data_IF_829280588034
#
_entry.id   IF_829280588034
#
_cell.length_a   1.000
_cell.length_b   1.000
_cell.length_c   1.000
_cell.angle_alpha   90.00
_cell.angle_beta   90.00
_cell.angle_gamma   90.00
#
_symmetry.space_group_name_H-M   'P 1'
#
loop_
_entity.id
_entity.type
_entity.pdbx_description
1 polymer ?
#
# COMPACT_ATOMS: atom_id res chain seq x y z
N UNK A 1 -20.77 8.88 0.24
CA UNK A 1 -19.32 10.06 0.28
C UNK A 1 -19.08 9.66 -1.18
N UNK A 2 -18.53 8.18 -1.67
CA UNK A 2 -17.99 8.00 -2.54
C UNK A 2 -19.07 8.56 -3.81
N UNK A 3 -19.91 7.77 -4.38
CA UNK A 3 -21.35 7.65 -5.23
C UNK A 3 -21.82 9.05 -5.51
N UNK A 4 -22.43 9.82 -4.19
CA UNK A 4 -23.23 10.61 -4.34
C UNK A 4 -22.43 12.47 -4.17
N UNK A 5 -21.43 12.29 -3.81
CA UNK A 5 -20.30 13.22 -3.57
C UNK A 5 -19.22 13.52 -4.64
N UNK A 6 -18.50 12.52 -4.15
CA UNK A 6 -16.84 12.28 -4.97
C UNK A 6 -17.32 12.15 -6.24
N UNK A 7 -18.15 11.23 -6.64
CA UNK A 7 -18.03 10.66 -8.36
C UNK A 7 -18.18 12.20 -8.96
N UNK A 8 -19.50 12.87 -8.89
CA UNK A 8 -19.85 13.86 -9.36
C UNK A 8 -19.11 15.20 -9.48
N UNK A 9 -18.26 15.21 -8.44
CA UNK A 9 -16.82 16.17 -8.90
C UNK A 9 -15.82 15.59 -9.50
N UNK A 10 -15.91 14.34 -9.82
CA UNK A 10 -14.96 13.72 -10.55
C UNK A 10 -14.84 13.35 -12.11
N UNK A 11 -16.13 13.37 -12.46
CA UNK A 11 -16.81 12.91 -13.87
C UNK A 11 -16.42 13.94 -14.43
N UNK A 12 -15.56 13.71 -15.75
CA UNK A 12 -15.10 14.42 -16.77
C UNK A 12 -13.62 14.83 -16.52
N UNK A 13 -12.72 14.62 -15.29
CA UNK A 13 -11.83 15.07 -15.39
C UNK A 13 -10.47 13.61 -16.07
N UNK A 14 -9.76 14.47 -16.11
CA UNK A 14 -8.13 13.16 -16.77
C UNK A 14 -8.00 12.17 -15.37
N UNK A 15 -8.01 11.11 -15.66
CA UNK A 15 -7.34 10.28 -14.86
C UNK A 15 -5.28 10.36 -14.66
N UNK A 16 -5.09 10.81 -15.66
CA UNK A 16 -3.80 11.40 -16.38
C UNK A 16 -3.24 12.30 -14.93
N UNK A 17 -4.03 13.05 -14.30
CA UNK A 17 -3.53 14.81 -13.63
C UNK A 17 -4.38 14.16 -12.20
N UNK A 18 -3.30 13.08 -11.49
CA UNK A 18 -3.66 12.33 -10.41
C UNK A 18 -3.31 13.27 -9.18
N UNK A 19 -2.52 14.25 -9.28
CA UNK A 19 -2.96 15.82 -8.30
C UNK A 19 -3.85 16.47 -8.26
N UNK A 20 -4.32 16.89 -8.79
CA UNK A 20 -5.87 17.63 -9.71
C UNK A 20 -6.65 16.61 -8.84
N UNK A 21 -6.63 15.38 -9.23
CA UNK A 21 -8.25 14.56 -8.96
C UNK A 21 -7.75 14.33 -7.39
N UNK A 22 -6.86 14.63 -6.86
CA UNK A 22 -6.32 13.84 -5.14
C UNK A 22 -6.53 15.86 -4.33
N UNK A 23 -6.44 16.81 -5.45
CA UNK A 23 -6.62 18.33 -4.36
C UNK A 23 -7.83 18.32 -4.75
N UNK A 24 -8.72 17.89 -5.28
CA UNK A 24 -10.44 17.88 -6.00
C UNK A 24 -10.71 17.47 -4.42
N UNK A 25 -10.71 16.38 -4.25
CA UNK A 25 -10.79 15.45 -3.20
C UNK A 25 -10.84 16.22 -1.73
N UNK A 26 -9.65 16.48 -1.13
CA UNK A 26 -9.25 16.70 -0.35
C UNK A 26 -9.81 18.40 -0.08
N UNK A 27 -10.08 19.06 -1.07
CA UNK A 27 -10.86 20.52 -1.10
C UNK A 27 -12.55 20.39 -0.88
N UNK A 28 -12.88 19.09 -1.12
CA UNK A 28 -14.34 18.77 -1.36
C UNK A 28 -14.53 18.43 0.24
N UNK A 29 -13.58 17.94 0.69
CA UNK A 29 -13.29 16.93 1.89
C UNK A 29 -13.16 18.58 2.93
N UNK A 30 -12.38 19.00 2.90
CA UNK A 30 -12.34 20.59 3.38
C UNK A 30 -11.75 20.22 5.24
N UNK A 31 -11.37 19.49 5.52
CA UNK A 31 -11.16 18.72 6.71
C UNK A 31 -9.23 18.52 6.34
N UNK A 32 -9.03 18.94 7.48
CA UNK A 32 -7.28 18.44 7.55
C UNK A 32 -6.76 16.30 7.84
N UNK A 33 -7.86 16.25 8.35
CA UNK A 33 -7.81 14.75 8.86
C UNK A 33 -8.67 13.78 7.70
N UNK A 34 -9.23 14.14 6.76
CA UNK A 34 -10.16 14.05 5.63
C UNK A 34 -11.81 13.00 6.41
N UNK A 35 -11.69 13.77 7.52
CA UNK A 35 -13.00 13.24 8.36
C UNK A 35 -14.51 13.21 7.74
N UNK A 36 -14.28 14.56 6.92
CA UNK A 36 -15.59 14.51 6.70
C UNK A 36 -16.38 13.27 5.53
N UNK A 37 -15.70 13.33 4.34
CA UNK A 37 -15.75 12.42 3.22
C UNK A 37 -15.03 11.03 4.13
N UNK A 38 -14.07 10.78 4.57
CA UNK A 38 -13.57 10.05 5.22
C UNK A 38 -11.97 9.11 4.37
N UNK A 39 -11.05 9.06 4.76
CA UNK A 39 -9.72 8.82 4.52
C UNK A 39 -9.98 7.82 3.64
N UNK A 40 -11.07 6.81 3.66
CA UNK A 40 -11.11 5.56 3.36
C UNK A 40 -11.72 5.72 2.10
N UNK A 41 -12.80 6.51 2.04
CA UNK A 41 -12.95 6.59 0.26
C UNK A 41 -12.81 7.75 -0.36
N UNK A 42 -11.92 8.98 0.31
CA UNK A 42 -11.40 9.42 -0.73
C UNK A 42 -9.75 8.42 -1.46
N UNK A 43 -8.97 7.59 -0.46
CA UNK A 43 -7.99 6.99 -0.76
C UNK A 43 -8.76 5.63 -1.47
N UNK A 44 -9.53 4.97 -1.76
CA UNK A 44 -10.14 3.86 -2.78
C UNK A 44 -9.85 4.73 -3.89
N UNK A 45 -11.29 5.80 -4.23
CA UNK A 45 -10.83 6.83 -5.38
C UNK A 45 -9.68 7.41 -5.84
N UNK A 46 -9.23 8.01 -5.34
CA UNK A 46 -7.13 8.03 -5.30
C UNK A 46 -6.61 6.85 -6.27
N UNK A 47 -7.02 5.28 -5.42
CA UNK A 47 -5.99 4.29 -6.01
C UNK A 47 -6.73 4.06 -7.17
N UNK A 48 -7.94 4.23 -7.50
CA UNK A 48 -8.58 3.40 -9.01
C UNK A 48 -8.17 4.66 -9.46
N UNK A 49 -8.33 5.97 -9.38
CA UNK A 49 -7.89 6.89 -10.38
C UNK A 49 -6.03 6.33 -11.16
N UNK A 50 -5.36 6.46 -9.94
CA UNK A 50 -4.16 5.93 -10.30
C UNK A 50 -4.35 4.61 -11.29
N UNK A 51 -4.88 3.46 -10.83
CA UNK A 51 -4.75 2.49 -11.51
C UNK A 51 -5.69 2.41 -13.06
N UNK A 52 -6.85 3.72 -13.11
CA UNK A 52 -7.13 3.95 -14.50
C UNK A 52 -5.87 4.79 -15.36
N UNK A 53 -5.23 5.54 -14.90
CA UNK A 53 -4.01 6.23 -15.41
C UNK A 53 -3.15 5.14 -15.80
N UNK A 54 -3.03 3.98 -15.47
CA UNK A 54 -1.57 3.55 -15.64
C UNK A 54 -2.52 2.87 -16.84
N UNK A 55 -3.79 2.06 -16.96
CA UNK A 55 -4.55 1.80 -17.85
C UNK A 55 -4.44 2.34 -19.14
N UNK A 56 -4.94 3.23 -19.20
CA UNK A 56 -5.26 4.73 -20.20
C UNK A 56 -3.42 5.20 -20.89
N UNK A 57 -2.43 4.77 -20.19
CA UNK A 57 -0.87 4.91 -20.43
C UNK A 57 -0.49 3.36 -21.02
N UNK A 58 -1.16 2.68 -20.96
CA UNK A 58 -0.80 1.32 -21.09
C UNK A 58 0.24 0.56 -20.44
N UNK A 59 0.71 1.38 -18.99
CA UNK A 59 2.30 0.41 -18.72
C UNK A 59 1.86 0.19 -16.94
N UNK A 60 2.17 -1.16 -16.58
CA UNK A 60 2.09 -1.50 -15.64
C UNK A 60 2.09 -0.36 -13.85
N UNK A 61 0.98 -0.76 -13.56
CA UNK A 61 0.81 0.45 -12.50
C UNK A 61 2.55 0.72 -11.31
N UNK A 62 3.39 0.35 -11.52
CA UNK A 62 4.08 0.46 -10.71
C UNK A 62 5.24 1.40 -11.38
N UNK A 63 4.97 1.10 -12.50
CA UNK A 63 5.86 2.18 -13.75
C UNK A 63 4.90 3.49 -13.75
N UNK A 64 3.87 3.31 -13.48
CA UNK A 64 2.73 4.90 -13.34
C UNK A 64 3.06 5.51 -12.10
N UNK A 65 3.58 4.25 -11.38
CA UNK A 65 3.65 5.01 -10.04
C UNK A 65 4.84 5.99 -9.66
N UNK A 66 6.19 5.25 -10.65
CA UNK A 66 7.29 5.84 -10.56
C UNK A 66 7.33 6.84 -11.35
N UNK A 67 6.50 6.83 -12.54
CA UNK A 67 6.41 8.04 -12.82
C UNK A 67 5.53 9.68 -12.23
N UNK A 68 4.80 9.05 -11.57
CA UNK A 68 4.38 10.21 -10.52
C UNK A 68 5.03 10.85 -9.36
N UNK A 69 6.36 9.64 -9.21
CA UNK A 69 7.04 10.01 -8.28
C UNK A 69 8.69 10.55 -8.92
N UNK A 70 8.56 11.04 -10.27
CA UNK A 70 9.93 11.39 -10.91
C UNK A 70 11.07 10.20 -10.42
N UNK A 71 10.50 8.91 -10.11
CA UNK A 71 11.79 7.83 -9.96
C UNK A 71 11.82 7.04 -11.16
N UNK A 72 12.88 7.26 -11.80
CA UNK A 72 13.70 6.42 -13.04
C UNK A 72 14.27 5.30 -12.78
N UNK A 73 14.29 5.44 -11.44
CA UNK A 73 15.10 3.56 -11.17
C UNK A 73 14.28 2.84 -10.49
N UNK A 74 13.46 1.94 -10.65
CA UNK A 74 13.05 0.96 -10.12
C UNK A 74 13.84 0.09 -8.98
N UNK A 75 13.54 -0.40 -7.72
CA UNK A 75 14.64 -0.76 -7.10
C UNK A 75 13.18 -1.87 -6.17
N UNK A 76 13.76 -3.29 -6.38
CA UNK A 76 12.92 -4.35 -5.77
C UNK A 76 13.25 -4.18 -3.70
N UNK A 77 12.09 -3.81 -3.23
CA UNK A 77 12.75 -3.83 -2.00
C UNK A 77 12.81 -5.01 -1.09
N UNK A 78 13.67 -4.98 0.12
CA UNK A 78 13.52 -6.06 0.63
C UNK A 78 12.45 -6.61 1.84
N UNK A 79 11.62 -7.73 1.83
CA UNK A 79 10.54 -7.79 2.02
C UNK A 79 10.89 -8.23 3.58
N UNK A 80 9.60 -7.14 4.81
CA UNK A 80 9.79 -7.48 6.20
C UNK A 80 8.69 -8.74 6.50
N UNK A 81 9.04 -9.79 6.72
CA UNK A 81 8.24 -10.67 6.45
C UNK A 81 7.86 -10.98 8.61
N UNK A 82 6.24 -10.69 8.92
CA UNK A 82 6.38 -10.24 10.37
C UNK A 82 6.00 -11.90 10.86
N UNK A 83 6.46 -12.72 12.02
CA UNK A 83 6.94 -14.30 11.94
C UNK A 83 6.16 -14.49 13.93
N UNK A 84 6.42 -13.64 14.02
CA UNK A 84 5.55 -13.40 15.66
C UNK A 84 5.04 -12.33 16.39
N UNK A 85 3.99 -12.43 16.38
CA UNK A 85 2.83 -11.66 17.13
C UNK A 85 3.05 -11.37 18.56
N UNK A 86 3.04 -10.41 19.43
CA UNK A 86 2.30 -9.85 20.77
C UNK A 86 1.65 -8.85 21.15
N UNK A 87 1.54 -8.41 22.04
CA UNK A 87 1.24 -6.85 22.07
C UNK A 87 -0.58 -7.27 21.91
N UNK A 88 -1.05 -6.36 21.39
CA UNK A 88 -2.21 -6.05 21.15
C UNK A 88 -2.37 -6.67 20.14
N UNK A 89 -1.90 -7.71 19.17
CA UNK A 89 -1.67 -8.23 18.05
C UNK A 89 -2.21 -9.73 18.80
N UNK A 90 -1.92 -10.18 19.77
CA UNK A 90 -1.47 -11.50 20.46
C UNK A 90 -2.13 -11.53 22.27
N UNK A 91 -3.01 -12.48 22.68
CA UNK A 91 -3.14 -12.54 23.41
C UNK A 91 -2.21 -12.94 24.36
N UNK A 92 -1.00 -12.82 24.44
CA UNK A 92 0.22 -13.81 24.82
C UNK A 92 0.73 -12.49 26.38
N UNK A 93 1.84 -13.29 26.73
CA UNK A 93 2.33 -11.80 27.90
C UNK A 93 3.46 -11.23 26.80
N UNK A 94 3.58 -11.51 25.35
CA UNK A 94 5.11 -10.57 24.80
C UNK A 94 4.49 -9.01 24.57
N UNK A 95 5.34 -7.99 25.32
CA UNK A 95 4.63 -6.63 25.62
C UNK A 95 5.02 -6.39 23.56
N UNK A 96 6.34 -6.47 22.98
CA UNK A 96 6.51 -6.14 21.43
C UNK A 96 5.52 -6.62 20.51
N UNK A 97 4.65 -5.92 19.83
CA UNK A 97 4.03 -6.41 18.97
C UNK A 97 4.00 -6.72 17.73
N UNK A 98 5.35 -6.95 16.85
CA UNK A 98 5.53 -7.71 16.10
C UNK A 98 7.13 -8.01 15.99
N UNK A 99 7.63 -8.86 15.56
CA UNK A 99 8.85 -9.53 15.50
C UNK A 99 9.33 -9.96 14.22
N UNK A 100 9.86 -9.25 13.28
CA UNK A 100 10.03 -9.76 11.92
C UNK A 100 11.76 -9.85 11.04
N UNK A 101 11.42 -10.59 10.39
CA UNK A 101 12.68 -11.35 9.58
C UNK A 101 13.27 -10.38 8.66
N UNK A 102 14.19 -9.99 7.62
CA UNK A 102 14.59 -9.35 7.08
C UNK A 102 15.77 -9.94 6.19
N UNK A 103 15.48 -10.57 5.23
CA UNK A 103 16.73 -11.45 3.74
C UNK A 103 17.30 -10.49 3.35
N UNK A 104 17.93 -9.69 4.18
CA UNK A 104 19.30 -8.48 3.59
C UNK A 104 20.08 -9.11 2.58
N UNK A 105 20.41 -10.18 2.90
CA UNK A 105 21.62 -11.07 1.98
C UNK A 105 21.43 -11.70 1.10
N UNK A 106 19.54 -11.41 1.13
CA UNK A 106 19.39 -11.91 -0.37
C UNK A 106 20.02 -11.67 -1.92
N UNK A 107 19.78 -12.00 -3.27
CA UNK A 107 20.46 -11.49 -4.42
C UNK A 107 19.29 -11.09 -5.28
N UNK A 108 17.97 -11.80 -4.91
CA UNK A 108 16.99 -11.40 -5.97
C UNK A 108 15.51 -11.44 -4.94
N UNK A 109 14.39 -11.03 -5.35
CA UNK A 109 13.25 -10.55 -4.37
C UNK A 109 12.50 -12.15 -4.16
N UNK A 110 12.65 -13.23 -5.65
CA UNK A 110 12.26 -14.31 -5.11
C UNK A 110 13.51 -15.10 -4.62
N UNK A 111 14.48 -14.90 -4.08
CA UNK A 111 15.32 -15.54 -3.04
C UNK A 111 14.62 -15.38 -1.95
N UNK A 112 14.48 -13.87 -1.50
CA UNK A 112 14.54 -13.30 0.23
C UNK A 112 12.67 -14.06 0.14
N UNK A 113 12.10 -13.97 -0.82
CA UNK A 113 10.61 -14.24 -0.78
C UNK A 113 11.15 -15.98 0.09
N UNK A 114 11.71 -17.03 -0.81
CA UNK A 114 11.75 -18.36 -0.48
C UNK A 114 12.31 -18.22 0.94
N UNK A 115 13.42 -17.32 1.24
CA UNK A 115 14.32 -17.37 2.47
C UNK A 115 12.84 -17.09 3.32
N UNK A 116 12.07 -16.17 3.74
CA UNK A 116 11.29 -15.92 4.69
C UNK A 116 10.40 -16.78 4.65
N UNK A 117 9.62 -17.08 3.82
CA UNK A 117 8.73 -18.96 3.47
C UNK A 117 9.43 -20.11 4.41
N UNK A 118 10.74 -20.05 4.30
CA UNK A 118 11.45 -21.28 4.82
C UNK A 118 11.42 -21.44 6.07
N UNK A 119 12.35 -20.14 6.78
CA UNK A 119 12.61 -19.42 7.97
C UNK A 119 10.07 -19.06 8.96
N UNK A 120 9.96 -19.33 8.21
CA UNK A 120 8.46 -19.15 8.93
C UNK A 120 7.84 -20.76 8.88
N UNK A 121 8.12 -21.81 8.17
CA UNK A 121 7.32 -22.66 8.01
C UNK A 121 8.13 -24.01 9.01
N UNK A 122 9.90 -23.13 8.82
CA UNK A 122 10.73 -23.81 10.44
C UNK A 122 10.04 -23.29 11.98
N UNK A 123 9.84 -22.27 11.41
CA UNK A 123 9.33 -21.21 13.18
C UNK A 123 8.34 -22.29 13.44
N UNK A 124 7.42 -22.42 12.90
CA UNK A 124 6.02 -22.77 13.18
C UNK A 124 5.89 -24.27 13.36
N UNK A 125 7.00 -25.26 13.48
CA UNK A 125 7.42 -26.58 13.63
C UNK A 125 7.72 -26.57 14.98
N UNK A 126 8.98 -25.62 15.20
CA UNK A 126 9.58 -25.58 16.19
C UNK A 126 8.82 -24.65 17.66
N UNK A 127 7.91 -23.94 16.97
CA UNK A 127 6.85 -23.69 18.22
C UNK A 127 5.56 -23.78 17.46
N UNK A 128 4.57 -24.24 18.82
CA UNK A 128 3.12 -24.94 18.48
C UNK A 128 2.97 -23.35 18.81
N UNK A 129 2.45 -22.47 18.15
CA UNK A 129 2.07 -21.16 18.20
C UNK A 129 0.15 -21.26 18.71
#
# INVERSE_FOLDING_TARGET
NVNDVIAPALIGKSVLHQKEVDDIMIKLDGTPNKGKLGANAILAVSMAVCKAAAAEKSVPLYRHIADLSQNKHLIMPVPAFNVINGGSHAGNKLAFQEFMILPTGAKTFKEAMTIGAEVYHNLKKTHQF
#
